data_IF_867737175288
#
_entry.id   IF_867737175288
#
_cell.length_a   1.000
_cell.length_b   1.000
_cell.length_c   1.000
_cell.angle_alpha   90.00
_cell.angle_beta   90.00
_cell.angle_gamma   90.00
#
_symmetry.space_group_name_H-M   'P 1'
#
loop_
_entity.id
_entity.type
_entity.pdbx_description
1 polymer ?
#
# COMPACT_ATOMS: atom_id res chain seq x y z
N UNK A 1 11.78 13.86 10.64
CA UNK A 1 11.63 13.20 8.89
C UNK A 1 10.81 11.95 9.98
N UNK A 2 9.67 11.53 9.08
CA UNK A 2 8.85 10.17 9.42
C UNK A 2 7.41 10.13 10.10
N UNK A 3 7.16 11.55 9.89
CA UNK A 3 5.57 12.05 10.40
C UNK A 3 5.43 13.31 9.53
N UNK A 4 5.72 13.80 8.51
CA UNK A 4 5.57 14.70 7.52
C UNK A 4 4.75 14.15 6.17
N UNK A 5 3.80 14.28 5.10
CA UNK A 5 3.84 13.48 3.82
C UNK A 5 3.07 14.96 2.87
N UNK A 6 4.52 15.15 2.11
CA UNK A 6 4.51 15.69 1.07
C UNK A 6 2.86 16.08 0.36
N UNK A 7 1.94 17.08 0.10
CA UNK A 7 0.67 17.06 -0.81
C UNK A 7 -0.34 16.75 0.44
N UNK A 8 -0.11 16.60 1.37
CA UNK A 8 -1.30 16.45 2.40
C UNK A 8 -2.07 17.65 2.58
N UNK A 9 -1.71 19.05 2.68
CA UNK A 9 -2.22 19.76 3.48
C UNK A 9 -3.19 20.41 1.48
N UNK A 10 -2.46 20.00 0.32
CA UNK A 10 -3.04 20.50 -1.11
C UNK A 10 -4.11 19.15 -1.36
N UNK A 11 -3.86 17.88 -0.78
CA UNK A 11 -4.87 17.12 -0.88
C UNK A 11 -6.53 17.04 -0.25
N UNK A 12 -6.29 18.09 0.95
CA UNK A 12 -7.30 17.97 2.03
C UNK A 12 -8.26 19.62 1.55
N UNK A 13 -7.25 20.08 0.54
CA UNK A 13 -8.03 21.70 0.35
C UNK A 13 -8.38 21.42 -1.08
N UNK A 14 -7.85 20.17 -1.99
CA UNK A 14 -8.82 19.65 -2.98
C UNK A 14 -10.03 18.84 -2.97
N UNK A 15 -10.47 18.65 -1.76
CA UNK A 15 -11.81 17.88 -1.71
C UNK A 15 -12.40 18.26 -0.22
N UNK A 16 -13.74 18.58 -0.52
CA UNK A 16 -14.16 18.54 1.04
C UNK A 16 -14.73 16.78 1.66
N UNK A 17 -14.36 16.12 0.92
CA UNK A 17 -14.70 14.81 1.67
C UNK A 17 -13.58 13.70 0.84
N UNK A 18 -12.42 13.98 1.80
CA UNK A 18 -11.27 12.84 1.20
C UNK A 18 -11.84 10.91 1.53
N UNK A 19 -12.10 10.94 0.63
CA UNK A 19 -12.53 9.03 0.76
C UNK A 19 -11.29 7.71 1.49
N UNK A 20 -10.14 8.42 0.37
CA UNK A 20 -8.70 7.71 0.54
C UNK A 20 -7.66 8.91 0.44
N UNK A 21 -6.51 8.09 0.23
CA UNK A 21 -4.83 8.46 -0.05
C UNK A 21 -4.17 7.98 -0.68
N UNK A 22 -3.57 8.26 -1.84
CA UNK A 22 -2.72 7.79 -2.09
C UNK A 22 -1.27 7.91 -2.45
N UNK A 23 -0.23 6.89 -1.70
CA UNK A 23 0.91 7.08 -0.71
C UNK A 23 1.88 6.52 -2.41
N UNK A 24 2.47 7.58 -3.08
CA UNK A 24 3.66 7.25 -3.50
C UNK A 24 5.28 7.89 -2.67
N UNK A 25 6.41 7.63 -3.72
CA UNK A 25 7.51 7.63 -2.69
C UNK A 25 8.26 9.19 -3.14
N UNK A 26 7.96 9.71 -4.69
CA UNK A 26 8.78 10.68 -4.69
C UNK A 26 7.49 12.26 -4.48
N UNK A 27 8.27 13.32 -4.41
CA UNK A 27 7.60 14.33 -4.36
C UNK A 27 7.07 15.00 -6.05
N UNK A 28 7.65 14.22 -7.04
CA UNK A 28 7.29 14.85 -8.09
C UNK A 28 6.44 14.28 -8.75
N UNK A 29 6.11 12.82 -8.13
CA UNK A 29 4.80 11.86 -8.80
C UNK A 29 3.71 12.59 -8.04
N UNK A 30 4.18 13.19 -7.16
CA UNK A 30 2.73 13.72 -6.39
C UNK A 30 1.88 15.26 -6.96
N UNK A 31 3.55 15.77 -7.71
CA UNK A 31 2.82 17.23 -8.51
C UNK A 31 2.64 16.51 -9.93
N UNK A 32 2.89 15.69 -10.38
CA UNK A 32 2.03 15.41 -11.54
C UNK A 32 1.38 14.65 -11.59
N UNK A 33 0.47 13.89 -10.51
CA UNK A 33 -0.56 13.03 -10.34
C UNK A 33 -1.76 14.38 -9.83
N UNK A 34 -1.34 15.50 -9.11
CA UNK A 34 -2.30 16.56 -9.05
C UNK A 34 -2.59 17.08 -9.93
N UNK A 35 -1.70 17.56 -10.88
CA UNK A 35 -1.85 17.93 -12.28
C UNK A 35 -2.51 17.43 -13.15
N UNK A 36 -2.54 16.14 -13.25
CA UNK A 36 -3.24 15.17 -13.83
C UNK A 36 -5.10 14.66 -13.32
N UNK A 37 -4.84 15.23 -12.05
CA UNK A 37 -6.45 15.48 -11.43
C UNK A 37 -6.32 14.53 -10.37
N UNK A 38 -5.39 13.90 -10.54
CA UNK A 38 -5.65 12.74 -9.14
C UNK A 38 -5.12 13.62 -7.42
N UNK A 39 -5.95 14.86 -7.27
CA UNK A 39 -5.43 15.65 -6.36
C UNK A 39 -5.08 14.69 -4.85
N UNK A 40 -5.81 13.32 -4.56
CA UNK A 40 -5.52 13.23 -3.34
C UNK A 40 -3.53 12.08 -2.95
N UNK A 41 -2.83 12.33 -3.97
CA UNK A 41 -1.90 11.63 -3.72
C UNK A 41 -0.51 12.56 -3.02
N UNK A 42 -0.10 12.14 -1.97
CA UNK A 42 0.92 12.53 -1.27
C UNK A 42 2.29 11.49 -1.06
N UNK A 43 3.48 12.26 -0.66
CA UNK A 43 4.29 11.48 -0.66
C UNK A 43 5.40 11.34 0.66
N UNK A 44 5.96 9.82 0.97
CA UNK A 44 6.83 9.92 2.36
C UNK A 44 8.03 10.66 2.40
N UNK A 45 8.71 11.41 1.29
CA UNK A 45 9.72 12.15 1.09
C UNK A 45 11.05 11.43 1.28
N UNK A 46 11.19 10.33 0.90
CA UNK A 46 12.63 9.39 0.67
C UNK A 46 12.68 8.88 2.15
N UNK A 47 11.50 8.32 2.87
CA UNK A 47 11.56 7.69 3.40
C UNK A 47 10.61 6.48 3.62
N UNK A 48 10.80 5.28 4.52
CA UNK A 48 9.92 3.85 4.27
C UNK A 48 8.52 4.98 5.07
N UNK A 49 7.33 4.46 4.80
CA UNK A 49 6.06 4.75 5.11
C UNK A 49 6.34 4.18 6.60
N UNK A 50 6.26 4.88 7.34
CA UNK A 50 5.64 4.76 9.28
C UNK A 50 4.61 4.28 9.37
N UNK A 51 4.51 3.28 10.49
CA UNK A 51 3.48 3.58 11.32
C UNK A 51 2.78 5.04 11.84
N UNK A 52 3.41 5.92 11.77
CA UNK A 52 2.73 7.65 12.61
C UNK A 52 2.46 7.95 11.33
N UNK A 53 2.81 7.70 9.70
CA UNK A 53 2.22 7.95 8.63
C UNK A 53 1.32 7.49 8.91
N UNK A 54 1.40 6.02 8.85
CA UNK A 54 0.08 5.72 8.89
C UNK A 54 -1.27 5.50 9.79
N UNK A 55 -1.07 6.19 11.11
CA UNK A 55 -2.33 6.61 12.21
C UNK A 55 -2.59 8.16 11.40
N UNK A 56 -1.64 8.62 10.96
CA UNK A 56 -1.80 10.20 10.36
C UNK A 56 -2.71 9.66 9.18
N UNK A 57 -2.67 9.20 8.08
CA UNK A 57 -3.74 8.91 7.21
C UNK A 57 -4.85 8.65 7.51
N UNK A 58 -4.60 7.11 8.52
CA UNK A 58 -6.12 6.95 8.95
C UNK A 58 -6.81 7.98 9.89
N UNK A 59 -6.14 8.94 10.35
CA UNK A 59 -7.61 10.12 11.51
C UNK A 59 -8.34 10.84 9.78
N UNK A 60 -8.16 10.68 8.46
CA UNK A 60 -8.27 11.22 7.31
C UNK A 60 -9.54 10.51 6.36
N UNK A 61 -8.79 9.49 6.69
CA UNK A 61 -9.10 8.52 5.59
C UNK A 61 -9.34 7.04 5.89
N UNK A 62 -10.39 6.62 5.80
CA UNK A 62 -10.71 4.80 5.27
C UNK A 62 -9.90 4.25 4.60
N UNK A 63 -9.32 4.72 3.53
CA UNK A 63 -8.37 3.51 2.84
C UNK A 63 -6.84 4.45 2.17
N UNK A 64 -5.80 3.82 2.33
CA UNK A 64 -4.81 4.02 1.98
C UNK A 64 -4.30 3.32 0.50
N UNK A 65 -4.05 3.61 -0.80
CA UNK A 65 -3.53 3.13 -1.92
C UNK A 65 -2.30 3.29 -1.79
N UNK A 66 -1.42 2.26 -1.49
CA UNK A 66 0.31 2.41 -1.79
C UNK A 66 0.66 1.88 -3.48
N UNK A 67 1.48 3.05 -3.88
CA UNK A 67 1.69 2.86 -5.04
C UNK A 67 3.60 2.81 -5.19
N UNK A 68 3.67 1.46 -6.09
CA UNK A 68 5.37 1.45 -5.81
C UNK A 68 5.60 1.35 -7.23
N UNK A 69 6.63 1.43 -7.97
CA UNK A 69 7.35 1.27 -9.40
C UNK A 69 7.56 -0.04 -9.17
N UNK A 70 7.35 -1.22 -10.47
CA UNK A 70 7.36 -2.52 -10.99
C UNK A 70 8.49 -3.00 -10.35
N UNK A 71 9.88 -2.45 -9.77
CA UNK A 71 10.93 -2.92 -10.11
C UNK A 71 11.42 -3.72 -9.05
N UNK A 72 12.61 -4.41 -8.42
CA UNK A 72 12.74 -4.85 -7.29
C UNK A 72 13.09 -3.91 -6.08
N UNK A 73 13.31 -2.75 -6.09
CA UNK A 73 13.61 -1.51 -5.00
C UNK A 73 11.72 -1.19 -4.58
N UNK A 74 10.88 -1.11 -5.59
CA UNK A 74 9.44 -0.85 -5.56
C UNK A 74 8.81 -2.35 -4.40
N UNK A 75 9.55 -3.34 -4.82
CA UNK A 75 8.89 -4.25 -4.40
C UNK A 75 9.55 -4.62 -3.02
N UNK A 76 10.70 -4.51 -2.43
CA UNK A 76 11.06 -4.09 -1.33
C UNK A 76 10.48 -3.21 -0.10
N UNK A 77 10.15 -1.68 -0.84
CA UNK A 77 9.63 -1.05 -0.19
C UNK A 77 8.05 -0.95 -0.21
N UNK A 78 7.71 -1.81 -0.34
CA UNK A 78 5.89 -2.50 -0.82
C UNK A 78 6.06 -3.72 0.22
N UNK A 79 6.95 -4.29 0.95
CA UNK A 79 7.03 -5.04 1.92
C UNK A 79 7.09 -4.36 3.16
N UNK A 80 8.31 -3.22 3.15
CA UNK A 80 8.25 -2.57 4.44
C UNK A 80 6.87 -1.57 4.84
N UNK A 81 6.17 -1.31 3.64
CA UNK A 81 4.91 -0.63 3.82
C UNK A 81 4.17 -1.72 4.61
N UNK A 82 3.79 -2.68 4.24
CA UNK A 82 2.88 -3.95 4.76
C UNK A 82 3.24 -4.24 6.16
N UNK A 83 4.71 -4.36 6.30
CA UNK A 83 5.00 -4.80 7.88
C UNK A 83 4.93 -4.20 8.64
N UNK A 84 4.85 -2.06 8.44
CA UNK A 84 4.46 -1.56 9.03
C UNK A 84 2.45 -1.27 9.44
N UNK A 85 1.76 -1.64 8.14
CA UNK A 85 0.56 -1.66 7.65
C UNK A 85 -0.15 -2.67 8.49
N UNK A 86 0.36 -3.86 8.59
CA UNK A 86 -0.56 -5.29 9.13
C UNK A 86 -1.11 -4.64 10.72
N UNK A 87 -0.08 -3.57 11.55
CA UNK A 87 -0.62 -3.34 13.30
C UNK A 87 -1.64 -2.36 12.92
N UNK A 88 -1.95 -1.86 11.84
CA UNK A 88 -2.90 -0.59 11.80
C UNK A 88 -4.15 -0.90 11.14
N UNK A 89 -4.27 -2.32 10.77
CA UNK A 89 -5.65 -2.91 9.80
C UNK A 89 -6.95 -3.08 11.29
N UNK A 90 -7.37 -2.10 11.24
CA UNK A 90 -8.94 -2.40 12.35
C UNK A 90 -9.68 -1.96 11.37
N UNK A 91 -11.00 -2.25 12.18
CA UNK A 91 -12.29 -2.15 11.29
C UNK A 91 -12.44 -0.63 10.71
N UNK A 92 -13.18 -0.90 9.44
CA UNK A 92 -12.86 0.32 8.61
C UNK A 92 -11.81 0.92 8.26
N UNK A 93 -10.52 0.16 8.06
CA UNK A 93 -9.34 0.56 7.44
C UNK A 93 -8.54 -0.48 6.65
N UNK A 94 -8.86 0.17 5.53
CA UNK A 94 -8.23 -0.74 4.28
C UNK A 94 -6.90 -0.01 3.87
N UNK A 95 -6.05 -0.99 3.54
CA UNK A 95 -4.72 -0.56 3.07
C UNK A 95 -4.51 -1.70 1.75
N UNK A 96 -4.65 -1.03 0.56
CA UNK A 96 -4.00 -1.86 -0.80
C UNK A 96 -2.91 -1.57 -1.38
N UNK A 97 -2.17 -2.17 -2.13
CA UNK A 97 -0.93 -2.02 -3.07
C UNK A 97 -1.14 -2.13 -4.82
N UNK A 98 -0.58 -1.47 -5.31
CA UNK A 98 -0.68 -1.18 -6.62
C UNK A 98 0.44 -1.25 -6.81
N UNK A 99 1.13 -2.00 -8.09
CA UNK A 99 2.61 -2.22 -8.39
C UNK A 99 2.43 -1.43 -10.08
N UNK A 100 2.91 -0.62 -10.61
CA UNK A 100 3.35 0.15 -11.77
C UNK A 100 3.69 -1.18 -12.41
N UNK A 101 3.81 -1.04 -13.99
CA UNK A 101 4.79 -1.90 -14.85
C UNK A 101 5.99 -1.50 -14.85
N UNK A 102 6.96 -2.14 -15.42
CA UNK A 102 8.59 -2.55 -15.37
C UNK A 102 8.80 -0.76 -15.82
N UNK A 103 9.83 -0.19 -15.50
CA UNK A 103 10.37 1.04 -16.21
C UNK A 103 9.20 1.99 -15.92
N UNK A 104 8.15 2.13 -15.44
CA UNK A 104 7.61 3.60 -14.90
C UNK A 104 7.39 3.63 -13.71
N UNK A 105 7.45 5.03 -13.13
CA UNK A 105 7.07 5.85 -11.96
C UNK A 105 5.45 6.36 -12.11
N UNK A 106 4.94 6.77 -11.10
CA UNK A 106 3.48 7.30 -11.20
C UNK A 106 3.59 8.62 -12.26
N UNK A 107 4.89 9.32 -12.18
CA UNK A 107 4.65 10.83 -12.71
C UNK A 107 4.62 10.34 -14.71
N UNK A 108 5.58 9.46 -14.98
CA UNK A 108 5.47 8.99 -16.42
C UNK A 108 4.35 8.34 -16.63
N UNK A 109 3.97 7.08 -15.74
CA UNK A 109 2.63 6.51 -16.28
C UNK A 109 1.37 7.45 -16.37
N UNK A 110 1.25 8.24 -15.40
CA UNK A 110 0.10 9.42 -15.65
C UNK A 110 0.18 10.32 -16.47
N UNK A 111 1.53 10.84 -17.33
CA UNK A 111 1.67 11.33 -18.35
C UNK A 111 1.04 10.38 -19.37
N UNK A 112 1.87 9.56 -19.86
CA UNK A 112 1.56 8.46 -21.03
C UNK A 112 -0.05 8.41 -21.45
N UNK A 113 -0.79 7.90 -19.93
CA UNK A 113 -1.65 6.88 -19.98
C UNK A 113 -3.78 7.93 -19.35
N UNK A 114 -2.69 9.02 -18.89
CA UNK A 114 -3.58 10.53 -18.47
C UNK A 114 -4.80 9.80 -17.20
N UNK A 115 -4.90 10.02 -16.21
CA UNK A 115 -6.00 10.24 -15.13
C UNK A 115 -6.98 9.14 -15.01
N UNK A 116 -8.17 9.24 -16.17
CA UNK A 116 -8.68 7.96 -16.30
C UNK A 116 -8.27 6.27 -16.05
N UNK A 117 -7.14 6.43 -16.83
CA UNK A 117 -6.95 5.00 -16.94
C UNK A 117 -5.80 4.73 -16.02
N UNK A 118 -5.28 6.07 -15.19
CA UNK A 118 -4.34 6.01 -13.79
C UNK A 118 -5.50 5.26 -12.37
N UNK A 119 -6.60 6.12 -12.25
CA UNK A 119 -7.34 5.56 -11.53
C UNK A 119 -8.27 4.16 -12.18
N UNK A 120 -8.28 3.93 -13.07
CA UNK A 120 -8.62 2.53 -13.27
C UNK A 120 -7.71 0.95 -12.96
N UNK A 121 -6.54 1.99 -13.07
CA UNK A 121 -5.20 0.79 -11.80
C UNK A 121 -5.46 0.99 -10.52
N UNK A 122 -5.47 1.94 -10.24
CA UNK A 122 -5.52 1.97 -8.65
C UNK A 122 -6.85 1.23 -7.90
N UNK A 123 -8.16 1.12 -8.86
CA UNK A 123 -9.23 0.14 -8.56
C UNK A 123 -9.13 -1.16 -8.75
N UNK A 124 -7.85 -1.61 -9.06
CA UNK A 124 -7.04 -2.99 -9.14
C UNK A 124 -6.24 -3.71 -8.34
N UNK A 125 -5.86 -2.39 -7.36
CA UNK A 125 -4.70 -2.63 -6.54
C UNK A 125 -5.16 -3.80 -5.16
N UNK A 126 -4.02 -4.53 -4.93
CA UNK A 126 -4.28 -5.61 -4.22
C UNK A 126 -4.88 -5.18 -2.73
N UNK A 127 -5.69 -6.16 -2.33
CA UNK A 127 -5.78 -5.64 -0.62
C UNK A 127 -4.77 -6.11 0.09
N UNK A 128 -4.34 -5.83 1.56
CA UNK A 128 -2.85 -6.59 2.20
C UNK A 128 -2.68 -7.50 2.42
N UNK A 129 -4.24 -8.20 2.70
CA UNK A 129 -3.99 -9.45 2.60
C UNK A 129 -3.57 -10.96 1.50
N UNK A 130 -4.44 -9.97 0.11
CA UNK A 130 -4.12 -10.89 -1.43
C UNK A 130 -2.50 -10.23 -1.73
N UNK A 131 -1.89 -9.06 -1.30
CA UNK A 131 -0.70 -8.83 -1.36
C UNK A 131 0.29 -9.99 -0.31
N UNK A 132 0.18 -10.22 0.74
CA UNK A 132 0.80 -10.93 1.85
C UNK A 132 0.84 -12.09 1.77
N UNK A 133 -0.13 -12.88 1.17
CA UNK A 133 -0.01 -14.34 0.33
C UNK A 133 0.18 -14.83 -0.55
N UNK A 134 0.70 -13.59 -1.35
CA UNK A 134 1.34 -13.81 -2.64
C UNK A 134 2.57 -13.95 -2.44
N UNK A 135 2.90 -13.04 -1.71
CA UNK A 135 4.57 -12.58 -1.12
C UNK A 135 4.78 -13.69 -0.36
N UNK A 136 4.30 -14.28 0.32
CA UNK A 136 4.91 -15.37 1.32
C UNK A 136 4.35 -16.45 0.25
N UNK A 137 3.71 -16.84 -0.67
CA UNK A 137 3.71 -18.17 -1.15
C UNK A 137 4.51 -18.07 -2.32
N UNK A 138 4.79 -16.60 -2.91
CA UNK A 138 6.39 -16.97 -3.91
C UNK A 138 7.73 -16.71 -3.04
N UNK A 139 7.57 -16.90 -1.98
CA UNK A 139 9.17 -17.32 -0.87
C UNK A 139 9.20 -18.69 -0.68
N UNK A 140 7.94 -19.34 -0.95
CA UNK A 140 7.63 -20.71 -0.22
C UNK A 140 7.54 -21.55 -1.20
N UNK A 141 7.99 -22.89 -0.95
CA UNK A 141 6.95 -24.15 -1.72
C UNK A 141 5.78 -24.63 -1.19
N UNK A 142 4.85 -23.82 -1.46
CA UNK A 142 3.27 -24.31 -1.04
C UNK A 142 3.29 -25.90 -1.18
N UNK A 143 3.69 -27.36 -2.53
CA UNK A 143 3.60 -27.97 -2.48
C UNK A 143 3.96 -29.00 -1.47
N UNK A 144 5.07 -28.89 -0.18
CA UNK A 144 5.55 -29.52 0.13
C UNK A 144 5.18 -29.38 1.74
N UNK A 145 5.79 -30.10 2.92
CA UNK A 145 5.24 -30.01 4.30
C UNK A 145 5.97 -28.98 4.90
N UNK A 146 7.12 -29.22 4.27
CA UNK A 146 8.56 -27.99 5.08
C UNK A 146 8.45 -26.67 4.33
N UNK A 147 7.50 -26.74 3.20
CA UNK A 147 7.63 -25.19 2.34
C UNK A 147 6.36 -24.74 3.35
N UNK A 148 4.93 -25.36 3.04
CA UNK A 148 3.99 -25.29 3.95
C UNK A 148 4.11 -24.32 6.03
N UNK A 149 5.32 -25.27 5.87
CA UNK A 149 5.72 -24.69 7.76
C UNK A 149 5.97 -23.31 7.64
N UNK A 150 6.87 -23.73 6.67
CA UNK A 150 8.41 -21.98 6.30
C UNK A 150 7.08 -21.04 6.33
N UNK A 151 6.17 -20.81 5.40
CA UNK A 151 5.13 -20.31 5.15
C UNK A 151 4.50 -19.81 6.55
N UNK A 152 3.81 -20.65 7.49
CA UNK A 152 3.30 -20.17 8.62
C UNK A 152 4.20 -20.01 9.43
N UNK A 153 5.76 -20.17 9.37
CA UNK A 153 6.60 -19.38 10.04
C UNK A 153 6.92 -17.61 9.32
N UNK A 154 6.85 -17.68 8.48
CA UNK A 154 6.96 -16.11 8.03
C UNK A 154 5.71 -15.30 8.19
N UNK A 155 4.46 -16.17 8.30
CA UNK A 155 3.37 -15.50 7.84
C UNK A 155 2.56 -15.17 9.79
N UNK A 156 3.51 -15.55 10.46
CA UNK A 156 2.89 -15.63 12.06
C UNK A 156 3.29 -14.37 12.96
N UNK A 157 4.59 -13.57 12.55
CA UNK A 157 4.93 -12.76 13.29
C UNK A 157 3.81 -11.54 12.76
N UNK A 158 3.63 -11.21 11.79
CA UNK A 158 2.85 -10.57 10.98
C UNK A 158 1.37 -10.72 11.08
N UNK A 159 1.00 -11.97 11.56
CA UNK A 159 -0.96 -11.64 11.33
C UNK A 159 -1.28 -11.79 13.11
N UNK A 160 -0.26 -12.06 14.14
CA UNK A 160 -0.20 -11.66 15.20
C UNK A 160 0.11 -10.01 15.79
N UNK A 161 0.69 -9.50 14.63
CA UNK A 161 0.38 -7.66 14.74
C UNK A 161 -0.69 -7.52 14.21
N UNK A 162 -1.96 -7.90 13.77
CA UNK A 162 -3.38 -7.28 13.51
C UNK A 162 -4.45 -7.78 14.54
N UNK A 163 -4.96 -5.89 14.67
CA UNK A 163 -5.38 -5.89 15.84
C UNK A 163 -6.83 -6.35 15.97
N UNK A 164 -7.54 -6.75 14.38
CA UNK A 164 -8.77 -7.36 14.42
C UNK A 164 -8.31 -9.20 14.07
N UNK A 165 -9.43 -9.00 15.43
CA UNK A 165 -9.73 -10.90 15.06
C UNK A 165 -10.32 -11.09 14.51
N UNK A 166 -11.08 -10.92 13.92
CA UNK A 166 -11.86 -11.21 12.84
C UNK A 166 -11.53 -11.02 11.55
N UNK A 167 -10.71 -9.83 10.87
CA UNK A 167 -9.78 -10.15 9.96
C UNK A 167 -8.83 -11.21 9.81
N UNK A 168 -7.85 -11.15 11.19
CA UNK A 168 -7.02 -12.10 11.53
C UNK A 168 -7.53 -13.69 11.03
N UNK A 169 -8.57 -14.05 11.89
CA UNK A 169 -9.40 -15.56 11.38
C UNK A 169 -9.35 -16.13 10.02
N UNK A 170 -10.11 -14.82 9.25
CA UNK A 170 -10.39 -14.92 7.96
C UNK A 170 -8.89 -15.12 7.29
N UNK A 171 -8.26 -14.30 7.40
CA UNK A 171 -6.63 -14.48 6.51
C UNK A 171 -5.85 -15.51 7.19
N UNK A 172 -6.10 -16.20 8.12
CA UNK A 172 -5.85 -17.58 8.90
C UNK A 172 -6.01 -18.28 7.84
N UNK A 173 -7.22 -18.38 7.40
CA UNK A 173 -8.22 -19.48 6.83
C UNK A 173 -7.65 -19.75 5.86
N UNK A 174 -7.44 -18.46 4.65
CA UNK A 174 -6.81 -18.51 3.12
C UNK A 174 -5.38 -19.16 3.39
N UNK A 175 -4.57 -18.85 4.67
CA UNK A 175 -3.15 -19.24 4.78
C UNK A 175 -3.17 -20.78 4.90
N UNK A 176 -4.23 -21.15 5.28
CA UNK A 176 -4.60 -22.90 5.45
C UNK A 176 -4.13 -23.63 4.28
#
# INVERSE_FOLDING_TARGET
KGRELYGLFEARQATRTLQRLLVVEGYMDVVSLHQAGVTYAVATLGTATTPDHLQRIFRLVGEVVFCFDGDRAGRAAAWRALENAVGEVKQGRQVRFLFLPEGHDPDTLVREEGAVAFEARLASALPLSDYLIRELASRTDGTSVDGRAKLVELARPLVRRIPSDVYRELLVGQLA
#
